data_IF_876585528501
#
_entry.id   IF_876585528501
#
_cell.length_a   1.000
_cell.length_b   1.000
_cell.length_c   1.000
_cell.angle_alpha   90.00
_cell.angle_beta   90.00
_cell.angle_gamma   90.00
#
_symmetry.space_group_name_H-M   'P 1'
#
loop_
_entity.id
_entity.type
_entity.pdbx_description
1 polymer ?
#
# COMPACT_ATOMS: atom_id res chain seq x y z
N UNK A 1 16.43 -10.29 9.38
CA UNK A 1 15.48 -11.14 9.18
C UNK A 1 14.59 -11.38 8.40
N UNK A 2 14.33 -11.72 7.63
CA UNK A 2 13.20 -12.55 6.47
C UNK A 2 12.11 -13.10 6.36
N UNK A 3 10.70 -12.45 6.52
CA UNK A 3 9.29 -13.51 6.98
C UNK A 3 8.68 -13.44 5.51
N UNK A 4 7.59 -14.27 5.95
CA UNK A 4 6.74 -14.39 4.04
C UNK A 4 5.72 -13.25 3.85
N UNK A 5 6.17 -12.88 2.89
CA UNK A 5 5.43 -12.20 1.71
C UNK A 5 4.00 -12.29 1.48
N UNK A 6 3.23 -11.42 1.05
CA UNK A 6 2.01 -11.98 -0.07
C UNK A 6 2.44 -10.72 -1.28
N UNK A 7 2.87 -11.20 -2.49
CA UNK A 7 2.98 -10.74 -3.54
C UNK A 7 1.71 -9.98 -4.66
N UNK A 8 1.71 -8.92 -5.35
CA UNK A 8 0.54 -8.19 -6.11
C UNK A 8 1.08 -7.45 -7.22
N UNK A 9 0.45 -7.40 -8.34
CA UNK A 9 0.34 -6.45 -9.10
C UNK A 9 1.86 -7.70 -10.23
N UNK A 10 3.14 -6.83 -9.95
CA UNK A 10 3.88 -7.58 -11.08
C UNK A 10 4.09 -9.41 -10.85
N UNK A 11 3.79 -10.13 -11.93
CA UNK A 11 4.00 -11.70 -11.20
C UNK A 11 5.25 -12.30 -11.23
N UNK A 12 6.35 -11.38 -11.54
CA UNK A 12 8.07 -12.21 -11.29
C UNK A 12 8.80 -11.64 -10.51
N UNK A 13 7.78 -10.75 -9.59
CA UNK A 13 8.43 -10.72 -8.40
C UNK A 13 9.47 -11.17 -6.96
N UNK A 14 10.60 -10.65 -7.10
CA UNK A 14 11.96 -11.79 -6.50
C UNK A 14 12.85 -10.84 -6.17
N UNK A 15 13.67 -11.48 -5.27
CA UNK A 15 14.82 -10.74 -4.48
C UNK A 15 16.14 -10.39 -5.31
N UNK A 16 16.06 -10.35 -6.71
CA UNK A 16 16.81 -10.00 -7.59
C UNK A 16 16.04 -8.91 -8.71
N UNK A 17 14.77 -8.65 -8.37
CA UNK A 17 13.86 -7.83 -8.96
C UNK A 17 14.69 -6.76 -9.43
N UNK A 18 14.47 -5.74 -10.76
CA UNK A 18 14.56 -4.39 -11.32
C UNK A 18 14.29 -4.22 -11.37
N UNK A 19 14.17 -2.67 -11.59
CA UNK A 19 13.00 -1.71 -12.59
C UNK A 19 12.95 -2.77 -14.14
N UNK A 20 13.59 -2.30 -14.64
CA UNK A 20 13.53 -3.24 -15.99
C UNK A 20 13.38 -4.84 -15.83
N UNK A 21 13.38 -5.54 -14.84
CA UNK A 21 13.05 -7.03 -14.90
C UNK A 21 11.42 -7.10 -14.63
N UNK A 22 10.72 -5.92 -13.73
CA UNK A 22 9.20 -5.52 -13.68
C UNK A 22 8.93 -5.31 -14.71
N UNK A 23 8.78 -4.25 -15.26
CA UNK A 23 8.72 -3.48 -16.42
C UNK A 23 8.77 -4.45 -17.74
N UNK A 24 9.68 -5.23 -18.19
CA UNK A 24 9.57 -6.60 -19.29
C UNK A 24 8.46 -7.65 -18.65
N UNK A 25 8.01 -7.93 -17.35
CA UNK A 25 7.17 -8.83 -16.58
C UNK A 25 5.80 -8.75 -16.64
N UNK A 26 4.29 -9.58 -17.38
CA UNK A 26 3.64 -9.49 -17.06
C UNK A 26 2.57 -8.83 -15.41
N UNK A 27 1.50 -7.88 -15.68
CA UNK A 27 0.88 -7.72 -14.55
C UNK A 27 -0.54 -8.19 -14.15
N UNK A 28 -0.51 -8.41 -12.87
CA UNK A 28 -2.19 -9.12 -12.65
C UNK A 28 -2.95 -7.34 -12.80
N UNK A 29 -2.35 -6.52 -12.81
CA UNK A 29 -3.55 -5.12 -12.75
C UNK A 29 -3.87 -4.88 -14.14
N UNK A 30 -3.26 -5.68 -15.01
CA UNK A 30 -3.91 -5.39 -16.56
C UNK A 30 -5.23 -6.73 -16.82
N UNK A 31 -5.95 -7.17 -15.80
CA UNK A 31 -7.23 -8.50 -15.78
C UNK A 31 -8.33 -8.39 -14.38
N UNK A 32 -9.84 -8.14 -15.23
CA UNK A 32 -10.44 -8.44 -14.36
C UNK A 32 -10.99 -8.01 -13.30
N UNK A 33 -10.83 -6.39 -13.27
CA UNK A 33 -11.09 -5.59 -12.43
C UNK A 33 -12.32 -4.27 -12.75
N UNK A 34 -13.17 -3.45 -12.31
CA UNK A 34 -13.20 -1.85 -12.75
C UNK A 34 -12.69 -1.23 -13.54
N UNK A 35 -10.77 -1.45 -12.82
CA UNK A 35 -10.06 -0.52 -12.89
C UNK A 35 -8.74 -0.90 -13.58
N UNK A 36 -8.95 -1.44 -14.31
CA UNK A 36 -7.70 -2.12 -15.07
C UNK A 36 -7.05 -0.90 -15.22
N UNK A 37 -5.31 -1.11 -15.18
CA UNK A 37 -4.32 -0.69 -15.81
C UNK A 37 -3.38 -1.55 -15.92
N UNK A 38 -3.39 -2.06 -17.04
CA UNK A 38 -2.01 -2.71 -17.77
C UNK A 38 -1.09 -2.07 -17.74
N UNK A 39 -0.38 -0.97 -17.78
CA UNK A 39 0.53 0.12 -17.57
C UNK A 39 1.52 -0.25 -16.21
N UNK A 40 0.56 -0.82 -15.09
CA UNK A 40 0.87 -0.95 -14.06
C UNK A 40 1.57 -2.48 -13.56
N UNK A 41 3.55 -2.26 -13.93
CA UNK A 41 3.93 -3.47 -13.69
C UNK A 41 4.92 -3.44 -12.19
N UNK A 42 4.37 -2.32 -11.22
CA UNK A 42 4.50 -2.30 -9.97
C UNK A 42 4.78 -3.62 -9.08
N UNK A 43 5.63 -3.73 -8.28
CA UNK A 43 5.57 -4.68 -7.53
C UNK A 43 5.20 -4.41 -5.98
N UNK A 44 3.95 -4.85 -5.24
CA UNK A 44 3.31 -4.47 -4.34
C UNK A 44 3.51 -6.06 -2.84
N UNK A 45 3.51 -5.46 -1.88
CA UNK A 45 3.98 -6.97 -0.78
C UNK A 45 3.44 -6.78 0.76
N UNK A 46 3.13 -7.52 1.25
CA UNK A 46 2.28 -7.37 2.59
C UNK A 46 2.90 -8.31 3.27
N UNK A 47 3.01 -8.86 4.85
CA UNK A 47 3.31 -9.84 5.58
C UNK A 47 2.01 -11.04 5.44
N UNK A 48 2.37 -11.80 5.52
CA UNK A 48 1.59 -13.27 5.13
C UNK A 48 0.56 -12.88 6.65
N UNK A 49 -1.15 -12.92 6.58
CA UNK A 49 -1.75 -13.04 7.44
C UNK A 49 -1.85 -14.61 7.93
N UNK A 50 -2.16 -14.92 9.27
CA UNK A 50 -2.31 -16.12 9.57
C UNK A 50 -3.41 -15.73 11.09
N UNK A 51 -4.15 -16.76 10.99
CA UNK A 51 -5.58 -17.19 12.48
C UNK A 51 -4.92 -18.21 12.79
N UNK A 52 -4.88 -18.04 14.53
CA UNK A 52 -4.18 -19.85 14.86
C UNK A 52 -3.61 -20.37 14.12
N UNK A 53 -2.69 -19.65 13.51
CA UNK A 53 -1.26 -20.69 12.70
C UNK A 53 -1.52 -20.81 11.23
N UNK A 54 -2.81 -20.95 10.84
CA UNK A 54 -2.73 -20.97 9.79
C UNK A 54 -2.74 -19.73 8.71
N UNK A 55 -2.20 -20.11 7.61
CA UNK A 55 -2.01 -18.81 6.48
C UNK A 55 -3.80 -18.58 5.92
N UNK A 56 -3.75 -16.79 5.99
CA UNK A 56 -4.95 -16.77 5.43
C UNK A 56 -4.34 -16.02 4.08
N UNK A 57 -4.81 -16.34 2.91
CA UNK A 57 -4.60 -15.81 1.56
C UNK A 57 -5.19 -14.75 1.07
N UNK A 58 -4.50 -13.61 0.43
CA UNK A 58 -5.63 -11.94 0.48
C UNK A 58 -6.22 -13.08 -0.70
N UNK A 59 -7.25 -12.11 -1.11
CA UNK A 59 -8.24 -12.20 -2.56
C UNK A 59 -7.69 -11.29 -3.11
N UNK A 60 -7.80 -10.46 -2.85
CA UNK A 60 -7.33 -8.93 -3.49
C UNK A 60 -6.52 -7.92 -3.17
N UNK A 61 -5.61 -6.52 -4.15
CA UNK A 61 -5.51 -5.98 -3.42
C UNK A 61 -6.11 -4.49 -4.40
N UNK A 62 -5.95 -3.34 -3.68
CA UNK A 62 -6.47 -1.87 -4.38
C UNK A 62 -5.54 -0.96 -3.97
N UNK A 63 -4.38 -1.01 -5.00
CA UNK A 63 -3.60 0.10 -5.11
C UNK A 63 -3.87 1.53 -5.79
N UNK A 64 -4.02 2.46 -4.77
CA UNK A 64 -4.91 3.90 -5.32
C UNK A 64 -3.96 4.54 -5.25
N UNK A 65 -3.81 5.77 -5.80
CA UNK A 65 -2.83 6.89 -6.60
C UNK A 65 -3.51 8.10 -5.76
N UNK A 66 -3.92 8.64 -5.03
CA UNK A 66 -4.76 10.02 -4.92
C UNK A 66 -4.11 10.89 -4.54
N UNK A 67 -4.39 12.38 -5.25
CA UNK A 67 -3.95 13.67 -4.95
C UNK A 67 -4.56 14.39 -3.79
N UNK A 68 -3.90 14.51 -2.76
CA UNK A 68 -4.49 15.46 -1.37
C UNK A 68 -4.59 17.07 -1.90
N UNK A 69 -6.08 17.12 -1.80
CA UNK A 69 -6.44 18.19 -1.68
C UNK A 69 -5.38 19.46 -1.15
N UNK A 70 -4.34 20.05 -1.87
CA UNK A 70 -3.36 21.08 -0.96
C UNK A 70 -3.71 22.33 -2.08
N UNK A 71 -3.63 23.96 -1.05
CA UNK A 71 -3.44 25.44 -1.66
C UNK A 71 -2.12 25.35 -2.64
N UNK A 72 -1.61 24.53 -2.74
CA UNK A 72 -0.33 24.69 -3.50
C UNK A 72 0.36 23.05 -4.72
N UNK A 73 0.50 23.19 -5.59
CA UNK A 73 1.16 22.29 -6.61
C UNK A 73 0.20 20.98 -6.40
N UNK A 74 0.48 20.34 -8.19
CA UNK A 74 0.33 19.01 -8.55
C UNK A 74 0.99 18.11 -7.61
N UNK A 75 0.91 16.61 -7.57
CA UNK A 75 1.53 15.71 -7.08
C UNK A 75 2.00 15.58 -8.17
N UNK A 76 3.84 15.52 -7.93
CA UNK A 76 4.61 14.37 -9.08
C UNK A 76 4.49 13.08 -8.86
N UNK A 77 4.33 12.36 -9.99
CA UNK A 77 4.38 10.74 -9.70
C UNK A 77 5.36 9.74 -9.63
N UNK A 78 5.39 9.03 -9.01
CA UNK A 78 6.28 8.19 -8.16
C UNK A 78 7.01 7.73 -9.68
N UNK A 79 8.67 8.00 -9.79
CA UNK A 79 9.63 7.49 -10.64
C UNK A 79 9.82 6.16 -11.06
N UNK A 80 9.65 5.72 -11.89
CA UNK A 80 10.22 4.01 -11.80
C UNK A 80 11.61 3.73 -11.48
N UNK A 81 11.64 2.62 -10.44
CA UNK A 81 12.55 2.67 -9.79
C UNK A 81 12.28 2.86 -7.94
N UNK A 82 11.42 3.42 -7.32
CA UNK A 82 11.27 4.01 -6.30
C UNK A 82 10.86 3.24 -5.73
N UNK A 83 11.27 2.89 -4.30
CA UNK A 83 10.92 1.81 -3.32
C UNK A 83 10.85 2.17 -2.19
N UNK A 84 9.71 1.98 -2.11
CA UNK A 84 9.83 2.65 -0.43
C UNK A 84 9.11 1.08 0.52
N UNK A 85 8.85 1.72 1.69
CA UNK A 85 8.58 0.63 3.40
C UNK A 85 6.91 1.70 3.83
N UNK A 86 6.02 1.36 3.82
CA UNK A 86 5.10 1.66 4.87
C UNK A 86 4.50 0.86 5.96
N UNK A 87 3.89 1.20 7.43
CA UNK A 87 3.16 0.56 8.29
C UNK A 87 3.96 0.55 9.56
N UNK A 88 4.06 -0.04 10.46
CA UNK A 88 4.08 -0.27 11.87
C UNK A 88 3.83 0.77 12.90
N UNK A 89 3.06 1.27 12.02
CA UNK A 89 2.03 2.73 12.89
C UNK A 89 0.32 2.55 12.91
N UNK A 90 0.20 3.12 13.91
CA UNK A 90 -1.61 3.33 13.57
C UNK A 90 -1.89 4.69 12.84
N UNK A 91 -0.63 5.54 12.53
CA UNK A 91 -1.13 6.31 11.66
C UNK A 91 -0.78 6.00 9.85
N UNK A 92 -0.36 4.59 9.65
CA UNK A 92 -0.23 3.96 8.61
C UNK A 92 -1.00 2.90 8.00
N UNK A 93 -1.15 2.47 9.14
CA UNK A 93 -2.29 1.24 9.06
C UNK A 93 -3.21 0.71 10.04
N UNK A 94 -4.50 0.85 8.59
CA UNK A 94 -5.58 0.56 9.34
C UNK A 94 -6.51 -0.83 9.02
N UNK A 95 -7.13 -1.66 9.67
CA UNK A 95 -7.59 -2.54 9.94
C UNK A 95 -9.42 -2.27 9.65
N UNK A 96 -10.24 -3.23 9.10
CA UNK A 96 -11.44 -2.86 9.03
C UNK A 96 -12.30 -4.24 8.19
N UNK A 97 -13.37 -4.04 8.77
CA UNK A 97 -14.78 -4.47 8.31
C UNK A 97 -15.08 -4.39 6.86
N UNK A 98 -15.72 -5.15 6.01
CA UNK A 98 -16.20 -4.51 4.83
C UNK A 98 -17.25 -5.43 4.13
N UNK A 99 -18.67 -5.22 3.45
CA UNK A 99 -19.16 -5.91 3.09
C UNK A 99 -19.99 -5.16 1.99
N UNK A 100 -20.78 -5.59 0.79
CA UNK A 100 -21.33 -5.27 -0.17
C UNK A 100 -22.27 -3.84 0.66
N UNK A 101 -22.89 -3.99 1.50
CA UNK A 101 -24.05 -3.23 2.20
C UNK A 101 -23.67 -2.64 3.32
N UNK A 102 -22.20 -2.28 3.42
CA UNK A 102 -21.75 -1.50 4.79
C UNK A 102 -21.17 -0.65 4.80
N UNK A 103 -21.32 0.35 5.63
CA UNK A 103 -19.82 1.24 5.62
C UNK A 103 -18.70 1.10 6.11
N UNK A 104 -17.57 0.50 5.59
CA UNK A 104 -16.22 0.38 6.37
C UNK A 104 -15.94 1.29 7.49
N UNK A 105 -15.72 0.45 8.72
CA UNK A 105 -15.47 0.93 9.96
C UNK A 105 -14.27 0.44 9.81
N UNK A 106 -12.95 1.32 10.40
CA UNK A 106 -11.70 0.93 10.45
C UNK A 106 -11.56 1.07 11.81
N UNK A 107 -10.33 0.33 12.29
CA UNK A 107 -9.75 0.34 13.97
C UNK A 107 -8.89 1.33 13.88
N UNK A 108 -8.38 2.30 15.14
CA UNK A 108 -7.62 2.96 15.42
C UNK A 108 -6.67 2.88 15.03
N UNK A 109 -6.13 1.35 15.96
CA UNK A 109 -5.06 1.04 16.48
C UNK A 109 -4.59 0.01 15.83
N UNK A 110 -3.28 -0.15 15.12
CA UNK A 110 -2.47 -0.91 14.10
C UNK A 110 -2.53 -2.55 15.09
N UNK A 111 -2.68 -2.59 16.31
CA UNK A 111 -2.96 -3.99 16.76
C UNK A 111 -4.11 -4.49 17.35
N UNK A 112 -5.59 -3.74 16.53
CA UNK A 112 -7.00 -3.79 16.84
C UNK A 112 -7.10 -4.39 15.51
N UNK A 113 -6.90 -5.77 15.35
CA UNK A 113 -8.02 -6.37 14.46
C UNK A 113 -9.34 -6.70 14.22
N UNK A 114 -9.69 -6.18 13.61
CA UNK A 114 -11.36 -6.35 13.97
C UNK A 114 -11.61 -7.62 14.18
N UNK A 115 -12.85 -8.27 15.16
CA UNK A 115 -13.15 -9.33 14.31
C UNK A 115 -14.36 -9.54 12.88
N UNK A 116 -14.40 -9.41 11.96
CA UNK A 116 -15.11 -10.07 10.80
C UNK A 116 -15.50 -11.35 10.66
N UNK A 117 -17.04 -11.23 10.29
CA UNK A 117 -17.88 -12.64 9.92
C UNK A 117 -18.42 -12.51 8.67
N UNK A 118 -18.98 -13.45 7.96
CA UNK A 118 -19.58 -13.32 6.93
C UNK A 118 -20.75 -13.02 6.85
N UNK A 119 -21.26 -11.86 6.07
CA UNK A 119 -20.69 -11.88 4.51
C UNK A 119 -19.72 -10.63 4.59
N UNK A 120 -19.03 -10.28 5.57
CA UNK A 120 -17.69 -9.28 5.61
C UNK A 120 -16.08 -9.97 5.00
N UNK A 121 -15.38 -9.09 4.39
CA UNK A 121 -14.25 -9.44 4.80
C UNK A 121 -13.12 -8.60 5.61
N UNK A 122 -12.51 -9.22 6.00
CA UNK A 122 -11.41 -8.28 6.89
C UNK A 122 -10.46 -7.61 5.84
N UNK A 123 -9.62 -6.15 5.63
CA UNK A 123 -9.29 -5.72 5.16
C UNK A 123 -8.08 -4.72 5.96
N UNK A 124 -7.04 -4.91 5.12
CA UNK A 124 -5.83 -3.63 5.85
C UNK A 124 -5.47 -2.78 4.70
N UNK A 125 -5.51 -1.70 5.60
CA UNK A 125 -5.47 -0.47 4.49
C UNK A 125 -3.92 0.15 4.99
N UNK A 126 -2.84 0.32 4.24
CA UNK A 126 -1.76 0.73 4.32
C UNK A 126 -1.56 2.36 3.64
N UNK A 127 -1.02 3.30 4.16
CA UNK A 127 -1.18 4.67 3.32
C UNK A 127 0.45 5.13 3.30
N UNK A 128 0.67 4.90 2.24
CA UNK A 128 2.39 5.32 2.31
C UNK A 128 2.16 7.03 2.29
N UNK A 129 3.23 7.89 2.99
CA UNK A 129 3.64 9.26 2.72
C UNK A 129 3.53 9.68 1.62
N UNK A 130 3.20 11.10 1.12
CA UNK A 130 3.02 11.54 -0.10
C UNK A 130 3.79 13.06 -0.26
N UNK A 131 5.14 13.54 0.54
CA UNK A 131 6.48 14.12 0.43
C UNK A 131 7.95 13.45 0.06
N UNK A 132 7.90 13.34 -0.48
CA UNK A 132 9.65 12.79 -1.12
C UNK A 132 10.68 14.10 -0.89
N UNK A 133 11.63 13.48 -0.12
CA UNK A 133 13.14 14.52 0.05
C UNK A 133 13.65 14.65 -0.89
N UNK A 134 13.50 13.98 -2.51
CA UNK A 134 14.02 14.36 -4.09
C UNK A 134 15.38 13.66 -3.71
N UNK A 135 16.02 13.03 -2.63
CA UNK A 135 17.29 12.78 -2.66
C UNK A 135 17.99 10.83 -3.05
N UNK A 136 16.98 10.13 -2.18
CA UNK A 136 17.22 8.81 -2.78
C UNK A 136 15.89 8.05 -3.21
N UNK A 137 15.66 7.75 -4.62
CA UNK A 137 14.31 6.54 -4.62
C UNK A 137 14.79 5.77 -3.45
N UNK A 138 15.26 5.16 -3.05
CA UNK A 138 15.86 3.80 -2.35
C UNK A 138 16.66 4.05 -0.97
N UNK A 139 16.63 4.51 -0.29
CA UNK A 139 17.63 4.00 0.96
C UNK A 139 17.31 3.06 1.86
N UNK A 140 18.42 2.90 2.20
CA UNK A 140 18.53 1.88 3.17
C UNK A 140 17.86 1.05 4.01
N UNK A 141 16.93 2.34 4.61
CA UNK A 141 15.90 1.40 5.63
C UNK A 141 14.74 1.47 4.54
N UNK A 142 14.79 1.75 2.86
CA UNK A 142 13.29 2.12 2.22
C UNK A 142 12.61 2.99 2.71
N UNK A 143 12.59 4.11 3.69
CA UNK A 143 11.34 4.38 3.93
C UNK A 143 11.70 6.22 5.09
N UNK A 144 13.25 6.30 5.07
CA UNK A 144 13.33 7.54 5.49
C UNK A 144 13.23 9.16 4.97
N UNK A 145 12.79 8.33 3.35
CA UNK A 145 12.53 9.18 2.27
C UNK A 145 11.49 9.76 2.03
N UNK A 146 10.32 9.36 2.75
CA UNK A 146 8.74 9.36 2.54
C UNK A 146 8.36 10.44 4.01
N UNK A 147 7.45 11.70 3.79
CA UNK A 147 6.84 11.72 5.08
C UNK A 147 5.65 12.83 4.57
N UNK A 148 4.66 12.92 5.39
CA UNK A 148 3.48 13.26 5.46
C UNK A 148 3.28 14.58 4.96
N UNK A 149 2.39 15.20 4.77
CA UNK A 149 1.93 15.98 4.42
C UNK A 149 1.64 17.23 6.04
N UNK A 150 1.82 18.01 6.41
CA UNK A 150 1.80 18.88 8.02
C UNK A 150 0.61 19.60 7.26
N UNK A 151 -0.03 20.25 8.51
CA UNK A 151 -0.77 21.31 8.33
C UNK A 151 0.13 22.63 8.95
N UNK A 152 0.51 23.39 8.10
CA UNK A 152 0.83 24.91 8.33
C UNK A 152 -0.03 26.00 8.00
N UNK A 153 -0.30 26.77 9.25
CA UNK A 153 -1.48 27.84 8.26
C UNK A 153 -2.90 27.33 8.51
N UNK A 154 -3.31 26.07 8.32
CA UNK A 154 -4.48 25.17 8.24
C UNK A 154 -4.42 24.62 7.14
N UNK A 155 -3.53 24.90 6.16
CA UNK A 155 -3.27 24.24 4.82
C UNK A 155 -2.32 22.77 4.81
N UNK A 156 -2.47 21.90 4.33
CA UNK A 156 -1.68 20.87 4.19
C UNK A 156 -0.40 21.44 3.07
N UNK A 157 0.57 21.01 3.96
CA UNK A 157 2.19 21.29 3.47
C UNK A 157 3.17 20.12 3.48
N UNK A 158 3.98 19.88 2.35
CA UNK A 158 5.35 19.30 2.70
C UNK A 158 6.05 19.78 3.79
N UNK A 159 6.71 18.99 4.61
CA UNK A 159 7.60 19.32 5.28
C UNK A 159 8.44 20.06 4.62
N UNK A 160 9.49 21.36 4.93
CA UNK A 160 10.94 21.43 4.11
C UNK A 160 12.11 20.21 3.97
N UNK A 161 12.31 19.47 4.74
CA UNK A 161 13.18 17.89 4.82
C UNK A 161 12.45 17.23 3.34
N UNK A 162 11.00 17.48 3.05
CA UNK A 162 10.68 16.69 2.23
C UNK A 162 9.80 17.39 1.29
N UNK A 163 10.35 18.32 0.02
CA UNK A 163 9.58 19.24 -0.23
C UNK A 163 9.03 18.81 -1.70
N UNK A 164 8.93 17.51 -1.74
CA UNK A 164 8.65 17.19 -3.50
C UNK A 164 7.16 16.64 -3.09
N UNK A 165 6.11 16.94 -3.82
CA UNK A 165 5.20 16.52 -3.35
C UNK A 165 4.50 14.76 -4.46
N UNK A 166 4.44 13.85 -3.96
CA UNK A 166 3.77 12.75 -4.63
C UNK A 166 2.24 12.27 -3.72
N UNK A 167 2.09 11.52 -4.72
CA UNK A 167 0.49 10.98 -4.26
C UNK A 167 0.78 10.44 -3.58
N UNK A 168 -0.53 10.23 -2.54
CA UNK A 168 -0.91 9.67 -1.93
C UNK A 168 -0.83 7.82 -2.05
N UNK A 169 -0.18 7.19 -1.94
CA UNK A 169 -0.63 5.75 -2.34
C UNK A 169 -1.04 5.24 -1.26
N UNK A 170 -1.85 4.19 -1.15
CA UNK A 170 -2.59 3.15 -0.56
C UNK A 170 -2.99 1.92 -1.32
N UNK A 171 -2.58 1.22 -0.29
CA UNK A 171 -2.89 -0.25 -0.54
C UNK A 171 -3.61 -1.01 0.78
N UNK A 172 -4.83 -1.32 -0.55
CA UNK A 172 -6.12 -1.59 0.06
C UNK A 172 -6.07 -3.33 0.28
N UNK A 173 -5.53 -3.98 1.40
CA UNK A 173 -5.58 -5.64 1.17
C UNK A 173 -6.85 -6.10 1.67
N UNK A 174 -7.48 -7.42 0.81
CA UNK A 174 -8.70 -7.77 1.13
C UNK A 174 -8.15 -9.14 1.47
N UNK A 175 -9.05 -10.07 2.55
CA UNK A 175 -9.13 -11.11 2.89
C UNK A 175 -10.32 -11.91 2.33
N UNK A 176 -10.14 -13.34 2.51
CA UNK A 176 -11.69 -13.84 1.99
C UNK A 176 -12.81 -13.55 2.90
N UNK A 177 -13.94 -14.09 2.65
CA UNK A 177 -15.13 -13.62 3.75
C UNK A 177 -14.75 -14.79 4.46
N UNK A 178 -14.36 -14.84 5.88
CA UNK A 178 -14.48 -16.13 6.54
C UNK A 178 -14.33 -15.07 7.88
N UNK A 179 -15.28 -15.86 8.85
CA UNK A 179 -14.52 -15.71 10.79
C UNK A 179 -13.24 -15.55 10.94
N UNK A 180 -12.94 -14.13 10.59
CA UNK A 180 -11.69 -14.07 11.24
C UNK A 180 -11.58 -13.36 12.93
N UNK A 181 -11.16 -13.63 13.83
CA UNK A 181 -10.96 -13.10 14.81
C UNK A 181 -10.12 -12.20 15.73
N UNK A 182 -10.21 -11.05 16.75
CA UNK A 182 -9.61 -10.92 16.85
C UNK A 182 -7.76 -11.35 17.60
N UNK A 183 -8.59 -12.64 18.01
CA UNK A 183 -7.70 -14.11 19.06
C UNK A 183 -7.05 -14.39 17.73
N UNK A 184 -5.94 -15.00 18.01
CA UNK A 184 -4.88 -15.87 17.27
C UNK A 184 -4.71 -15.19 16.05
N UNK A 185 -4.91 -14.00 15.56
CA UNK A 185 -4.33 -13.37 14.47
C UNK A 185 -2.68 -12.92 14.06
N UNK A 186 -2.05 -13.16 13.61
CA UNK A 186 -0.76 -12.90 13.51
C UNK A 186 -0.34 -12.43 12.44
N UNK A 187 1.05 -12.05 12.31
CA UNK A 187 1.73 -11.73 10.45
C UNK A 187 2.80 -12.58 10.98
N UNK A 188 3.07 -13.20 9.30
CA UNK A 188 4.53 -13.58 9.47
C UNK A 188 5.75 -12.48 10.11
N UNK A 189 5.59 -11.51 10.63
CA UNK A 189 6.62 -10.54 11.01
C UNK A 189 6.17 -10.88 12.20
N UNK A 190 5.23 -11.04 12.88
CA UNK A 190 4.73 -11.37 14.77
C UNK A 190 3.76 -10.83 14.75
N UNK A 191 3.67 -9.49 15.77
CA UNK A 191 1.92 -9.19 16.11
C UNK A 191 1.04 -8.27 15.15
N UNK A 192 0.31 -8.09 15.41
CA UNK A 192 -0.36 -7.23 14.44
C UNK A 192 0.09 -5.79 13.92
N UNK A 193 0.68 -5.24 15.21
CA UNK A 193 1.36 -3.70 15.20
C UNK A 193 2.75 -3.99 14.08
N UNK A 194 3.41 -5.33 13.52
CA UNK A 194 4.52 -5.26 12.55
C UNK A 194 3.93 -5.23 11.19
N UNK A 195 2.39 -4.82 11.35
CA UNK A 195 1.96 -4.81 9.49
C UNK A 195 2.28 -3.68 8.62
N UNK A 196 3.34 -4.32 7.44
CA UNK A 196 3.90 -3.22 6.51
C UNK A 196 3.52 -3.48 5.59
N UNK A 197 3.76 -2.30 4.86
CA UNK A 197 3.71 -2.74 2.66
C UNK A 197 4.73 -2.29 2.01
N UNK A 198 5.06 -2.96 1.37
CA UNK A 198 6.64 -2.44 0.35
C UNK A 198 5.48 -1.74 -0.79
N UNK A 199 7.13 -1.36 -1.44
CA UNK A 199 6.07 -1.17 -3.13
C UNK A 199 7.72 -0.81 -3.88
N UNK A 200 7.46 -1.44 -4.94
CA UNK A 200 8.32 -1.22 -6.14
C UNK A 200 7.85 -0.31 -7.26
N UNK A 201 8.18 0.66 -7.56
CA UNK A 201 7.40 1.59 -8.58
C UNK A 201 8.12 0.91 -9.80
N UNK A 202 6.74 0.53 -11.30
CA UNK A 202 7.55 -0.04 -12.48
C UNK A 202 5.92 0.50 -13.31
N UNK A 203 6.01 1.62 -13.80
CA UNK A 203 5.17 1.88 -15.07
C UNK A 203 5.29 2.32 -16.72
N UNK A 204 4.95 1.65 -17.40
CA UNK A 204 5.08 1.84 -18.74
C UNK A 204 4.00 3.37 -19.11
N UNK A 205 4.38 3.89 -20.18
CA UNK A 205 3.83 4.74 -20.96
C UNK A 205 3.21 6.27 -20.43
N UNK A 206 4.49 6.43 -19.47
CA UNK A 206 3.82 7.36 -18.37
C UNK A 206 2.31 7.21 -17.53
N UNK A 207 1.97 5.78 -17.48
CA UNK A 207 0.58 5.35 -17.24
C UNK A 207 0.45 5.99 -15.93
N UNK A 208 1.40 6.36 -14.33
CA UNK A 208 0.95 6.63 -13.22
C UNK A 208 -0.05 7.99 -13.47
N UNK A 209 0.93 8.58 -14.00
CA UNK A 209 0.76 10.51 -14.55
C UNK A 209 -0.42 10.44 -14.72
N UNK A 210 -0.96 9.79 -15.90
CA UNK A 210 -2.15 9.36 -16.34
C UNK A 210 -2.98 8.95 -15.22
N UNK A 211 -2.95 7.85 -14.86
CA UNK A 211 -3.74 7.65 -13.90
C UNK A 211 -4.18 8.82 -12.72
N UNK A 212 -3.34 9.65 -12.41
CA UNK A 212 -3.11 10.75 -11.46
C UNK A 212 -4.22 11.86 -12.23
N UNK A 213 -4.28 11.57 -13.66
CA UNK A 213 -4.93 12.95 -14.20
C UNK A 213 -6.40 12.73 -14.34
N UNK A 214 -6.65 10.81 -14.55
CA UNK A 214 -7.94 10.45 -14.85
C UNK A 214 -9.24 10.55 -13.67
N UNK A 215 -8.80 10.81 -12.04
CA UNK A 215 -9.31 10.65 -11.03
C UNK A 215 -10.07 12.07 -10.37
#
# INVERSE_FOLDING_TARGET
MSHQHEFFGNTSTNEKSTTQSLLAAPTTCAKGSQFIDGNDHSAYWVPSLYQDGKRIQPTAIYASYTQLSSSSGVASPFQNGFKAVSGLTSQSVQWGCTSVDTQSLVTKTIDDVPTCQAPQHLFARTSFANCWSGLSMDPIDHSSHLENQVKVNGRLQCPPTNPIKVPLLTLNVQYPVATITNAGVSLASGKPATFHADMFQAWTNDGLAQRMRGN
#
